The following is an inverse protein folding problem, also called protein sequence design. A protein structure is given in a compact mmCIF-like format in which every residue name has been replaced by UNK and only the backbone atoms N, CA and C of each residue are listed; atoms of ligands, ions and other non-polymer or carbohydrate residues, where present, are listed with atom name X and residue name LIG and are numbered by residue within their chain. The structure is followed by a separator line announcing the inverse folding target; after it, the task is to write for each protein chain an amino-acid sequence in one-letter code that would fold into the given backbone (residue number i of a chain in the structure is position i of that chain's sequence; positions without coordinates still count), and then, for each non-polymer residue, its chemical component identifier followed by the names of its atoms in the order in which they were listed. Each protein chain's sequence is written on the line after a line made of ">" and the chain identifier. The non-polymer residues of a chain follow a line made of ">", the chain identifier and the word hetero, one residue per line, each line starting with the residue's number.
data_IF_995908177034
#
_entry.id   IF_995908177034
#
_cell.length_a   1.000
_cell.length_b   1.000
_cell.length_c   1.000
_cell.angle_alpha   90.00
_cell.angle_beta   90.00
_cell.angle_gamma   90.00
#
_symmetry.space_group_name_H-M   'P 1'
#
loop_
_entity.id
_entity.type
_entity.pdbx_description
1 polymer ?
#
# COMPACT_ATOMS: atom_id res chain seq x y z
N UNK A 1 5.03 -57.79 71.26
CA UNK A 1 3.89 -57.14 71.70
C UNK A 1 4.15 -55.85 70.79
N UNK A 2 3.26 -55.30 69.96
CA UNK A 2 3.22 -54.36 68.83
C UNK A 2 3.13 -53.01 70.30
N UNK A 3 3.43 -51.64 70.25
CA UNK A 3 3.35 -50.59 70.90
C UNK A 3 2.53 -49.54 70.38
N UNK A 4 1.28 -49.76 71.14
CA UNK A 4 0.00 -48.91 70.43
C UNK A 4 0.00 -47.65 71.93
N UNK A 5 0.59 -46.46 71.70
CA UNK A 5 -0.08 -45.74 72.47
C UNK A 5 0.11 -44.24 71.81
N UNK A 6 -0.85 -43.46 72.72
CA UNK A 6 -1.71 -42.35 72.37
C UNK A 6 -1.22 -41.37 73.47
N UNK A 7 -0.25 -40.37 72.78
CA UNK A 7 0.84 -39.09 73.41
C UNK A 7 0.02 -38.23 73.39
N UNK A 8 0.72 -37.22 73.52
CA UNK A 8 1.04 -35.71 73.03
C UNK A 8 0.56 -35.33 72.24
N UNK A 9 1.29 -36.09 71.15
CA UNK A 9 1.17 -35.96 69.49
C UNK A 9 0.55 -36.87 68.73
N UNK A 10 -0.50 -36.78 69.69
CA UNK A 10 -1.69 -38.16 68.97
C UNK A 10 -1.21 -39.22 69.06
N UNK A 11 -1.50 -40.59 68.05
CA UNK A 11 -2.05 -41.54 67.72
C UNK A 11 -0.14 -42.01 67.42
N UNK A 12 0.58 -42.79 68.09
CA UNK A 12 1.99 -43.20 67.50
C UNK A 12 1.74 -44.81 67.15
N UNK A 13 2.11 -44.86 65.99
CA UNK A 13 2.20 -46.19 65.49
C UNK A 13 3.91 -46.38 64.85
N UNK A 14 4.74 -47.30 65.10
CA UNK A 14 5.74 -47.74 64.27
C UNK A 14 5.63 -48.81 62.77
N UNK A 15 5.96 -48.62 61.76
CA UNK A 15 6.31 -49.72 61.02
C UNK A 15 6.90 -50.82 61.43
N UNK A 16 6.21 -52.05 61.62
CA UNK A 16 6.72 -53.22 61.75
C UNK A 16 8.29 -53.77 61.22
N UNK A 17 8.52 -53.28 59.91
CA UNK A 17 9.78 -53.81 59.20
C UNK A 17 11.20 -52.52 59.73
N UNK A 18 11.18 -51.15 60.27
CA UNK A 18 12.13 -50.31 59.92
C UNK A 18 11.94 -49.81 61.67
N UNK A 19 10.83 -49.67 62.31
CA UNK A 19 10.61 -49.31 63.65
C UNK A 19 10.58 -47.76 63.72
N UNK A 20 10.24 -47.17 62.35
CA UNK A 20 10.15 -45.53 62.49
C UNK A 20 8.59 -45.22 62.43
N UNK A 21 8.42 -44.42 62.87
CA UNK A 21 7.06 -43.73 63.34
C UNK A 21 6.28 -43.55 62.09
N UNK A 22 5.88 -44.13 61.41
CA UNK A 22 5.08 -43.67 59.59
C UNK A 22 3.79 -43.27 59.90
N UNK A 23 2.98 -43.49 61.38
CA UNK A 23 1.38 -42.67 61.41
C UNK A 23 1.49 -41.55 62.13
N UNK A 24 1.34 -40.21 61.78
CA UNK A 24 1.32 -39.01 62.13
C UNK A 24 0.13 -37.98 61.71
N UNK A 25 -0.27 -37.49 62.47
CA UNK A 25 -0.84 -36.81 62.07
C UNK A 25 -0.07 -34.89 62.10
N UNK A 26 -0.40 -33.91 61.47
CA UNK A 26 0.74 -32.74 61.07
C UNK A 26 -0.97 -31.61 61.24
N UNK A 27 -0.96 -30.86 62.46
CA UNK A 27 -1.93 -29.67 62.59
C UNK A 27 -1.10 -28.88 61.51
N UNK A 28 -2.27 -28.00 60.30
CA UNK A 28 -1.96 -26.85 59.55
C UNK A 28 -2.08 -25.87 60.67
N UNK A 29 -1.43 -24.87 60.71
CA UNK A 29 -2.05 -23.33 61.10
C UNK A 29 -1.77 -22.46 60.35
N UNK A 30 -2.65 -20.80 60.58
CA UNK A 30 -2.21 -20.11 60.15
C UNK A 30 -2.66 -18.81 60.70
N UNK A 31 -1.49 -17.38 60.70
CA UNK A 31 -1.49 -16.22 61.51
C UNK A 31 -2.44 -15.87 60.62
N UNK A 32 -3.65 -15.34 62.04
CA UNK A 32 -4.88 -14.42 61.16
C UNK A 32 -4.17 -12.93 62.54
N UNK A 33 -5.14 -12.06 62.14
CA UNK A 33 -5.30 -10.86 63.12
C UNK A 33 -5.79 -11.07 64.54
N UNK A 34 -6.23 -12.03 64.86
CA UNK A 34 -6.83 -12.24 66.24
C UNK A 34 -5.76 -13.46 66.99
N UNK A 35 -4.63 -14.44 66.00
CA UNK A 35 -4.01 -15.23 66.92
C UNK A 35 -3.56 -16.49 66.04
N UNK A 36 -2.71 -17.34 66.26
CA UNK A 36 -2.31 -18.58 65.48
C UNK A 36 -3.67 -19.29 65.79
N UNK A 37 -4.51 -19.60 64.44
CA UNK A 37 -5.33 -20.66 64.01
C UNK A 37 -5.13 -21.86 63.98
N UNK A 38 -5.76 -22.96 64.17
CA UNK A 38 -5.89 -24.11 63.28
C UNK A 38 -6.92 -24.31 61.98
N UNK A 39 -6.08 -24.63 60.28
CA UNK A 39 -6.44 -23.90 59.17
C UNK A 39 -6.84 -25.43 58.57
N UNK A 40 -6.19 -26.60 59.00
CA UNK A 40 -6.14 -27.74 58.44
C UNK A 40 -5.51 -29.41 59.22
N UNK A 41 -5.87 -30.23 58.55
CA UNK A 41 -5.10 -31.42 59.26
C UNK A 41 -4.39 -32.03 58.39
N UNK A 42 -3.35 -32.72 58.52
CA UNK A 42 -2.32 -33.43 57.13
C UNK A 42 -1.91 -34.94 57.82
N UNK A 43 -2.39 -36.08 57.03
CA UNK A 43 -2.00 -37.20 57.26
C UNK A 43 -1.09 -37.69 56.14
N UNK A 44 -0.64 -38.91 56.41
CA UNK A 44 0.30 -39.84 55.40
C UNK A 44 -0.50 -40.28 54.31
N UNK A 45 -1.99 -41.09 54.57
CA UNK A 45 -2.50 -41.38 53.54
C UNK A 45 -3.33 -40.69 52.98
N UNK A 46 -4.28 -39.63 53.49
CA UNK A 46 -4.95 -38.73 52.95
C UNK A 46 -4.70 -37.17 52.63
N UNK A 47 -3.10 -37.09 52.77
CA UNK A 47 -2.53 -36.02 52.59
C UNK A 47 -3.51 -34.30 53.25
N UNK A 48 -3.35 -33.27 52.49
CA UNK A 48 -3.92 -32.01 53.19
C UNK A 48 -5.23 -32.14 52.90
N UNK A 49 -6.03 -32.07 54.45
CA UNK A 49 -7.61 -31.93 54.83
C UNK A 49 -7.73 -30.42 55.30
N UNK A 50 -7.83 -29.49 54.10
CA UNK A 50 -8.33 -27.93 54.79
C UNK A 50 -9.85 -28.04 55.43
N UNK A 51 -9.77 -28.27 57.09
CA UNK A 51 -10.87 -27.87 57.67
C UNK A 51 -11.61 -26.45 57.45
N UNK A 52 -10.49 -25.69 57.12
CA UNK A 52 -11.18 -24.17 56.58
C UNK A 52 -11.98 -24.50 55.58
N UNK A 53 -13.13 -24.41 56.12
CA UNK A 53 -14.40 -23.91 54.99
C UNK A 53 -13.89 -22.23 54.94
N UNK A 54 -13.09 -22.27 53.63
CA UNK A 54 -13.48 -20.63 53.28
C UNK A 54 -15.11 -20.57 53.70
N UNK A 55 -15.56 -20.17 55.07
CA UNK A 55 -15.67 -18.58 54.74
C UNK A 55 -14.88 -18.00 53.93
N UNK A 56 -14.62 -17.89 52.81
CA UNK A 56 -15.28 -16.82 51.79
C UNK A 56 -16.26 -16.39 52.35
N UNK A 57 -15.90 -15.88 53.15
CA UNK A 57 -16.69 -14.58 52.87
C UNK A 57 -16.80 -14.07 51.37
N UNK A 58 -18.14 -14.90 51.11
CA UNK A 58 -18.80 -14.47 50.08
C UNK A 58 -18.86 -12.64 51.10
N UNK A 59 -18.18 -12.42 51.76
CA UNK A 59 -18.22 -10.69 50.46
C UNK A 59 -18.61 -11.04 49.51
N UNK A 60 -20.04 -11.20 48.92
CA UNK A 60 -20.82 -10.52 47.74
C UNK A 60 -19.54 -10.30 46.90
N UNK A 61 -19.41 -10.86 45.75
CA UNK A 61 -17.60 -10.11 45.39
C UNK A 61 -17.77 -9.10 44.87
N UNK A 62 -19.29 -8.22 44.84
CA UNK A 62 -19.52 -6.95 44.62
C UNK A 62 -19.01 -6.04 45.59
N UNK A 63 -19.39 -6.39 47.06
CA UNK A 63 -19.02 -6.39 48.10
C UNK A 63 -17.34 -6.01 48.51
N UNK A 64 -16.80 -6.32 47.84
CA UNK A 64 -14.94 -6.93 47.83
C UNK A 64 -14.45 -6.11 46.93
N UNK A 65 -15.35 -5.49 45.82
CA UNK A 65 -14.72 -4.42 44.71
C UNK A 65 -15.42 -3.58 44.79
N UNK A 66 -16.40 -3.00 45.93
CA UNK A 66 -17.48 -1.71 46.44
C UNK A 66 -16.01 -0.88 46.80
N UNK A 67 -16.12 0.39 46.51
CA UNK A 67 -14.99 1.14 46.79
C UNK A 67 -13.38 0.95 46.69
N UNK A 68 -13.48 0.15 45.84
CA UNK A 68 -11.94 -0.34 44.88
C UNK A 68 -11.47 0.28 43.74
N UNK A 69 -10.72 1.09 43.32
CA UNK A 69 -10.21 1.29 42.07
C UNK A 69 -9.11 0.63 41.43
N UNK A 70 -9.43 0.57 40.55
CA UNK A 70 -8.20 -0.56 39.64
C UNK A 70 -7.31 0.35 39.01
N UNK A 71 -5.81 0.14 39.14
CA UNK A 71 -5.21 1.09 38.25
C UNK A 71 -4.49 0.77 37.20
N UNK A 72 -5.05 1.36 35.93
CA UNK A 72 -5.05 0.40 34.40
C UNK A 72 -3.66 1.18 34.33
N UNK A 73 -2.69 0.68 33.52
CA UNK A 73 -1.89 1.23 32.53
C UNK A 73 -1.71 0.81 31.10
N UNK A 74 -1.66 1.86 30.65
CA UNK A 74 -1.21 1.82 29.03
C UNK A 74 -0.56 2.79 28.45
N UNK A 75 -0.22 2.34 26.77
CA UNK A 75 0.66 3.04 26.49
C UNK A 75 -0.36 4.00 25.24
N UNK A 76 0.36 5.54 24.78
CA UNK A 76 0.00 6.46 24.10
C UNK A 76 -0.12 5.44 22.54
N UNK A 77 -1.14 5.56 21.61
CA UNK A 77 -0.75 5.00 20.94
C UNK A 77 -2.47 5.49 19.97
N UNK A 78 -2.53 6.09 19.16
CA UNK A 78 -3.30 6.89 18.19
C UNK A 78 -3.84 5.61 17.63
N UNK A 79 -5.40 5.55 16.93
CA UNK A 79 -6.09 5.99 17.97
C UNK A 79 -6.88 5.50 19.07
N UNK A 80 -5.88 4.20 19.79
CA UNK A 80 -6.71 3.65 20.83
C UNK A 80 -6.17 4.62 22.40
N UNK A 81 -5.12 5.57 22.71
CA UNK A 81 -5.20 5.53 23.28
C UNK A 81 -4.37 7.29 23.13
N UNK A 82 -4.85 8.50 23.38
CA UNK A 82 -4.17 9.70 22.92
C UNK A 82 -4.07 10.31 24.28
N UNK A 83 -3.25 11.41 24.63
CA UNK A 83 -2.80 12.22 25.51
C UNK A 83 -4.08 13.03 25.91
N UNK A 84 -4.10 13.16 27.06
CA UNK A 84 -4.45 14.46 27.93
C UNK A 84 -3.22 14.92 28.88
N UNK A 85 -2.56 16.25 28.65
CA UNK A 85 -1.18 16.23 29.37
C UNK A 85 -1.21 16.04 30.63
N UNK A 86 0.06 15.15 31.01
CA UNK A 86 0.78 15.49 32.35
C UNK A 86 1.40 14.06 32.89
N UNK A 87 2.25 13.69 33.41
CA UNK A 87 3.61 12.87 33.12
C UNK A 87 3.98 11.70 34.28
N UNK A 88 4.79 11.32 34.33
CA UNK A 88 5.59 9.76 34.98
C UNK A 88 5.07 8.69 35.80
N UNK A 89 5.37 7.31 36.29
CA UNK A 89 6.34 6.41 35.16
C UNK A 89 6.07 5.17 36.30
N UNK A 90 6.52 3.67 35.25
CA UNK A 90 7.12 2.58 35.66
C UNK A 90 6.04 1.53 37.06
N UNK A 91 6.25 0.38 36.58
CA UNK A 91 6.70 -0.62 35.56
C UNK A 91 6.61 -2.15 36.17
N UNK A 92 5.78 -2.75 35.33
CA UNK A 92 5.81 -4.52 35.28
C UNK A 92 5.04 -5.58 36.42
N UNK A 93 5.10 -6.51 35.76
CA UNK A 93 4.25 -7.93 36.44
C UNK A 93 2.98 -8.31 35.87
N UNK A 94 2.69 -8.48 34.53
CA UNK A 94 0.72 -8.88 34.74
C UNK A 94 1.32 -10.24 33.37
N UNK A 95 0.08 -10.95 33.91
CA UNK A 95 -0.26 -12.25 32.97
C UNK A 95 -1.40 -11.55 31.62
N UNK A 96 -1.59 -12.28 30.44
CA UNK A 96 -2.05 -11.59 29.03
C UNK A 96 -3.43 -12.70 29.19
N UNK A 97 -5.20 -11.85 28.84
CA UNK A 97 -6.03 -12.33 28.14
C UNK A 97 -6.00 -12.65 26.66
N UNK A 98 -6.86 -13.81 26.22
CA UNK A 98 -7.06 -13.88 25.01
C UNK A 98 -7.18 -12.50 24.02
N UNK A 99 -6.57 -12.77 22.78
CA UNK A 99 -6.31 -12.11 21.95
C UNK A 99 -7.85 -11.69 21.45
N UNK A 100 -7.97 -10.04 21.31
CA UNK A 100 -9.48 -9.79 20.65
C UNK A 100 -9.50 -9.04 19.36
N UNK A 101 -8.24 -8.52 19.28
CA UNK A 101 -8.16 -7.88 17.13
C UNK A 101 -7.14 -9.21 16.56
N UNK A 102 -7.12 -9.15 15.46
CA UNK A 102 -6.52 -10.17 14.65
C UNK A 102 -6.03 -8.60 13.51
N UNK A 103 -4.33 -8.22 13.90
CA UNK A 103 -3.84 -7.19 12.85
C UNK A 103 -2.79 -8.07 11.89
N UNK A 104 -2.63 -7.32 10.97
CA UNK A 104 -1.65 -7.95 10.03
C UNK A 104 -0.38 -7.26 9.39
N UNK A 105 0.42 -8.00 8.50
CA UNK A 105 1.60 -6.59 7.99
C UNK A 105 0.55 -5.78 6.69
N UNK A 106 0.94 -4.93 6.92
CA UNK A 106 0.18 -3.68 5.32
C UNK A 106 1.40 -3.03 5.09
N UNK A 107 1.50 -2.81 3.79
CA UNK A 107 2.50 -1.67 3.09
C UNK A 107 1.83 -0.83 2.91
N UNK A 108 2.17 0.37 3.29
CA UNK A 108 2.14 1.86 4.04
C UNK A 108 2.92 2.22 2.31
N UNK A 109 2.16 3.44 1.28
CA UNK A 109 3.52 3.79 0.08
C UNK A 109 2.71 5.65 0.71
N UNK A 110 3.49 6.42 0.30
CA UNK A 110 2.97 7.90 -0.31
C UNK A 110 2.34 7.84 -1.33
N UNK A 111 0.74 8.36 -1.73
CA UNK A 111 0.42 8.48 -2.86
C UNK A 111 1.34 9.57 -3.76
N UNK A 112 1.32 9.15 -4.94
CA UNK A 112 2.04 9.51 -6.11
C UNK A 112 1.68 10.87 -5.93
N UNK A 113 2.38 12.29 -5.85
CA UNK A 113 2.05 13.41 -6.72
C UNK A 113 1.41 13.45 -8.30
N UNK A 114 0.38 13.85 -8.68
CA UNK A 114 -0.24 13.77 -9.83
C UNK A 114 0.41 15.00 -10.59
N UNK A 115 1.07 14.83 -11.24
CA UNK A 115 1.84 15.58 -12.59
C UNK A 115 0.56 15.89 -13.03
N UNK A 116 0.11 17.47 -12.80
CA UNK A 116 -0.71 18.26 -13.58
C UNK A 116 -0.20 18.12 -15.09
N UNK A 117 -0.91 18.03 -16.51
CA UNK A 117 -0.78 17.80 -17.47
C UNK A 117 -0.62 19.08 -17.48
N UNK A 118 0.82 19.63 -18.35
CA UNK A 118 0.90 21.12 -18.66
C UNK A 118 -0.08 21.38 -20.24
N UNK A 119 -0.18 22.61 -20.60
CA UNK A 119 -0.59 22.99 -21.86
C UNK A 119 -0.46 22.43 -23.50
N UNK A 120 0.49 21.90 -23.12
CA UNK A 120 1.15 21.11 -24.53
C UNK A 120 1.03 19.49 -24.17
N UNK A 121 -0.03 19.23 -23.49
CA UNK A 121 -0.03 17.57 -22.98
C UNK A 121 -0.36 16.76 -24.30
N UNK A 122 -0.95 17.73 -25.35
CA UNK A 122 -1.41 16.86 -26.66
C UNK A 122 -0.08 16.63 -27.46
N UNK A 123 1.27 17.00 -27.30
CA UNK A 123 2.66 16.68 -27.54
C UNK A 123 3.20 15.71 -27.21
N UNK A 124 2.90 15.77 -25.94
CA UNK A 124 3.55 14.13 -25.44
C UNK A 124 3.21 12.82 -26.05
N UNK A 125 1.82 12.57 -26.59
CA UNK A 125 2.36 11.50 -27.37
C UNK A 125 3.27 10.62 -28.41
N UNK A 126 4.19 11.76 -28.86
CA UNK A 126 5.82 11.63 -29.45
C UNK A 126 6.69 12.61 -28.79
N UNK A 127 7.56 11.87 -28.88
CA UNK A 127 9.07 12.31 -28.03
C UNK A 127 9.40 14.15 -29.11
N UNK A 128 9.45 14.81 -28.64
CA UNK A 128 9.92 16.01 -28.92
C UNK A 128 11.00 15.93 -30.50
N UNK A 129 11.78 15.00 -30.48
CA UNK A 129 12.64 14.78 -31.57
C UNK A 129 12.19 14.29 -33.09
N UNK A 130 11.18 13.78 -32.89
CA UNK A 130 10.17 13.27 -33.75
C UNK A 130 9.50 14.68 -34.62
N UNK A 131 9.05 15.44 -33.33
CA UNK A 131 8.42 16.43 -34.38
C UNK A 131 9.32 17.55 -35.02
N UNK A 132 10.33 17.59 -34.50
CA UNK A 132 12.01 18.13 -35.26
C UNK A 132 12.39 17.47 -36.62
N UNK A 133 12.08 16.03 -36.66
CA UNK A 133 12.20 15.38 -37.30
C UNK A 133 11.70 15.60 -38.84
N UNK A 134 9.85 15.75 -38.22
CA UNK A 134 8.69 15.82 -39.15
C UNK A 134 8.72 17.11 -39.64
N UNK A 135 9.00 18.26 -39.00
CA UNK A 135 9.25 19.63 -39.63
C UNK A 135 10.12 19.54 -40.66
N UNK A 136 10.87 18.85 -40.24
CA UNK A 136 12.68 19.06 -41.44
C UNK A 136 12.47 17.85 -42.68
N UNK A 137 11.42 16.77 -42.56
CA UNK A 137 11.48 16.53 -43.51
C UNK A 137 10.59 16.72 -44.57
N UNK A 138 9.09 17.41 -43.68
CA UNK A 138 8.42 18.76 -44.29
C UNK A 138 8.75 19.68 -45.24
N UNK A 139 10.06 20.52 -44.78
CA UNK A 139 10.20 21.13 -45.50
C UNK A 139 11.15 20.80 -46.25
N UNK A 140 11.88 19.69 -46.77
CA UNK A 140 12.88 18.95 -47.53
C UNK A 140 11.92 18.73 -49.10
N UNK A 141 10.75 18.05 -48.55
CA UNK A 141 9.79 17.62 -49.51
C UNK A 141 8.76 18.42 -50.54
N UNK A 142 9.03 19.86 -49.82
CA UNK A 142 8.33 21.02 -50.45
C UNK A 142 9.55 21.53 -51.25
N UNK A 143 10.88 21.73 -50.85
CA UNK A 143 12.13 22.07 -51.47
C UNK A 143 12.13 20.89 -52.74
N UNK A 144 11.69 19.64 -52.51
CA UNK A 144 12.16 18.72 -53.47
C UNK A 144 11.25 18.86 -54.80
N UNK A 145 10.23 19.23 -54.23
CA UNK A 145 8.91 19.35 -55.12
C UNK A 145 8.80 20.48 -56.04
N UNK A 146 9.61 21.92 -55.18
CA UNK A 146 9.25 22.80 -56.16
C UNK A 146 10.28 22.75 -57.20
N UNK A 147 11.65 22.55 -56.63
CA UNK A 147 12.83 22.07 -57.63
C UNK A 147 12.46 21.06 -58.55
N UNK A 148 11.88 20.17 -58.53
CA UNK A 148 11.35 19.38 -59.43
C UNK A 148 10.08 19.68 -60.23
N UNK A 149 9.38 20.76 -60.19
CA UNK A 149 8.26 21.31 -60.49
C UNK A 149 8.78 22.37 -61.84
N UNK A 150 9.97 22.99 -61.51
CA UNK A 150 10.29 24.16 -62.20
C UNK A 150 11.43 23.83 -63.54
N UNK A 151 12.07 22.49 -63.13
CA UNK A 151 12.58 21.84 -64.38
C UNK A 151 12.02 20.64 -64.89
N UNK A 152 10.75 20.35 -64.66
CA UNK A 152 9.96 19.57 -65.56
C UNK A 152 9.06 20.10 -66.52
N UNK A 153 9.30 20.40 -67.59
CA UNK A 153 8.18 21.42 -68.67
C UNK A 153 7.13 21.13 -68.88
N UNK A 154 6.78 19.66 -68.32
CA UNK A 154 5.35 19.17 -68.32
C UNK A 154 4.58 20.14 -66.85
N UNK A 155 5.04 20.75 -66.19
CA UNK A 155 4.10 21.05 -65.04
C UNK A 155 3.63 22.75 -65.87
N UNK A 156 4.51 23.14 -66.95
CA UNK A 156 4.08 24.66 -67.40
C UNK A 156 2.86 24.05 -68.39
N UNK A 157 1.60 25.01 -68.18
CA UNK A 157 0.43 24.95 -68.85
C UNK A 157 0.14 26.71 -69.42
N UNK A 158 -0.31 26.71 -70.17
CA UNK A 158 -0.98 27.82 -70.74
C UNK A 158 -2.37 28.06 -69.67
N UNK A 159 -2.07 28.73 -69.39
CA UNK A 159 -3.30 29.75 -68.45
C UNK A 159 -4.87 30.06 -69.26
N UNK A 160 -4.23 30.52 -70.54
CA UNK A 160 -5.44 31.06 -71.67
C UNK A 160 -5.33 30.63 -73.04
N UNK A 161 -6.01 29.43 -73.19
CA UNK A 161 -5.89 28.27 -74.30
C UNK A 161 -6.76 29.33 -75.76
N UNK A 162 -7.51 29.89 -74.98
CA UNK A 162 -8.17 30.91 -76.20
C UNK A 162 -7.12 32.11 -76.68
N UNK A 163 -6.09 32.41 -76.35
CA UNK A 163 -5.45 33.59 -77.19
C UNK A 163 -3.99 33.06 -77.77
N UNK A 164 -4.60 32.80 -79.59
CA UNK A 164 -3.38 31.84 -79.66
C UNK A 164 -1.71 32.97 -80.09
N UNK A 165 -1.73 33.97 -79.83
CA UNK A 165 -0.44 34.65 -79.63
C UNK A 165 0.10 34.96 -78.18
N UNK A 166 0.01 34.21 -77.09
CA UNK A 166 0.46 34.16 -75.81
C UNK A 166 1.54 33.14 -75.52
N UNK A 167 2.47 33.10 -75.78
CA UNK A 167 2.90 32.21 -74.93
C UNK A 167 3.32 31.95 -73.84
N UNK A 168 3.11 32.41 -72.86
CA UNK A 168 2.64 32.63 -71.37
C UNK A 168 2.41 31.65 -70.17
N UNK A 169 3.07 30.90 -70.23
CA UNK A 169 3.60 29.72 -69.63
C UNK A 169 3.17 29.70 -68.14
N UNK A 170 2.00 29.06 -67.30
CA UNK A 170 2.51 29.12 -66.01
C UNK A 170 2.01 28.14 -65.57
N UNK A 171 3.27 28.03 -64.09
CA UNK A 171 3.70 26.89 -63.17
C UNK A 171 2.71 27.04 -61.62
N UNK A 172 1.84 26.48 -61.12
CA UNK A 172 0.63 26.64 -60.00
C UNK A 172 1.55 26.10 -59.21
N UNK A 173 3.16 25.32 -58.90
CA UNK A 173 3.54 25.11 -57.48
C UNK A 173 5.28 26.24 -57.74
N UNK A 174 4.64 27.32 -57.01
CA UNK A 174 5.69 28.48 -56.39
C UNK A 174 6.35 27.73 -55.32
N UNK A 175 7.25 28.07 -54.28
CA UNK A 175 7.75 27.40 -53.01
C UNK A 175 6.60 27.83 -51.88
N UNK A 176 5.89 28.86 -52.20
CA UNK A 176 5.09 28.73 -50.79
C UNK A 176 3.70 28.07 -51.71
N UNK A 177 2.87 27.53 -52.84
CA UNK A 177 2.23 26.73 -53.13
C UNK A 177 2.63 25.06 -52.71
N UNK A 178 3.96 24.90 -53.39
CA UNK A 178 4.62 23.90 -52.45
C UNK A 178 4.59 23.51 -51.08
N UNK A 179 4.62 24.88 -50.32
CA UNK A 179 4.59 24.39 -48.64
C UNK A 179 3.00 23.91 -48.62
N UNK A 180 2.29 24.90 -49.06
CA UNK A 180 0.66 25.02 -49.17
C UNK A 180 0.02 22.47 -49.50
N UNK A 181 0.62 22.97 -50.41
CA UNK A 181 0.41 21.36 -50.84
C UNK A 181 0.90 20.12 -49.58
N UNK A 182 2.30 20.30 -49.01
CA UNK A 182 2.64 19.47 -48.09
C UNK A 182 1.95 19.55 -46.96
N UNK A 183 1.21 20.81 -46.53
CA UNK A 183 0.34 21.10 -45.62
C UNK A 183 -0.94 20.76 -45.59
N UNK A 184 -1.71 20.68 -46.78
CA UNK A 184 -2.94 20.02 -47.28
C UNK A 184 -2.93 18.39 -47.06
N UNK A 185 -1.79 18.05 -47.55
CA UNK A 185 -1.34 16.46 -47.69
C UNK A 185 -1.74 16.03 -45.99
N UNK A 186 -0.44 16.40 -45.18
CA UNK A 186 -0.21 16.74 -43.72
C UNK A 186 -1.58 16.42 -42.99
N UNK A 187 -2.44 17.58 -43.14
CA UNK A 187 -4.16 17.43 -42.47
C UNK A 187 -4.95 16.95 -43.21
N UNK A 188 -4.47 15.95 -43.92
CA UNK A 188 -5.72 15.00 -44.62
C UNK A 188 -6.49 15.68 -45.63
N UNK A 189 -6.49 17.05 -45.66
CA UNK A 189 -7.40 17.70 -46.30
C UNK A 189 -7.28 18.17 -47.94
N UNK A 190 -6.23 17.83 -48.32
CA UNK A 190 -6.39 17.44 -49.98
C UNK A 190 -5.82 19.00 -50.38
N UNK A 191 -5.46 19.69 -51.61
CA UNK A 191 -4.99 20.35 -51.92
C UNK A 191 -5.45 20.81 -53.30
N UNK A 192 -5.90 21.87 -53.74
CA UNK A 192 -6.42 22.53 -55.15
C UNK A 192 -5.27 22.76 -56.28
N UNK A 193 -3.92 21.98 -55.32
CA UNK A 193 -2.78 22.11 -56.26
C UNK A 193 -2.56 20.55 -56.33
N UNK A 194 -2.99 20.30 -58.27
CA UNK A 194 -2.72 19.18 -58.69
C UNK A 194 -1.44 18.75 -59.20
N UNK A 195 -0.50 17.85 -59.24
CA UNK A 195 0.52 17.41 -59.88
C UNK A 195 0.14 17.04 -61.37
N UNK A 196 0.96 17.62 -62.50
CA UNK A 196 0.66 17.15 -63.47
C UNK A 196 2.15 16.53 -64.12
N UNK A 197 2.53 16.43 -64.02
CA UNK A 197 4.16 15.95 -64.39
C UNK A 197 3.96 14.37 -63.52
N UNK A 198 4.66 13.22 -64.26
CA UNK A 198 4.61 12.05 -62.97
C UNK A 198 5.70 12.05 -62.17
N UNK A 199 6.75 12.78 -62.25
CA UNK A 199 7.79 13.36 -61.40
C UNK A 199 7.39 13.13 -59.62
N UNK A 200 6.63 14.42 -60.63
CA UNK A 200 5.55 15.16 -59.10
C UNK A 200 4.83 14.49 -57.91
N UNK A 201 4.13 13.59 -59.01
CA UNK A 201 3.36 12.42 -58.59
C UNK A 201 4.19 11.74 -57.40
N UNK A 202 4.51 11.01 -58.24
CA UNK A 202 5.92 9.67 -57.59
C UNK A 202 5.96 10.66 -56.21
N UNK A 203 6.42 11.58 -55.88
CA UNK A 203 6.60 12.29 -54.77
C UNK A 203 6.45 12.37 -53.43
N UNK A 204 4.63 12.91 -54.42
CA UNK A 204 3.59 13.07 -53.90
C UNK A 204 2.83 12.04 -53.48
N UNK A 205 2.83 10.90 -54.25
CA UNK A 205 2.50 9.64 -53.90
C UNK A 205 3.30 9.26 -52.76
N UNK A 206 4.55 8.93 -52.49
CA UNK A 206 5.37 8.70 -51.49
C UNK A 206 5.54 9.60 -49.77
N UNK A 207 5.04 10.75 -50.39
CA UNK A 207 4.65 11.88 -48.80
C UNK A 207 3.52 11.88 -48.89
N UNK A 208 2.66 11.20 -49.06
CA UNK A 208 1.58 11.06 -49.25
C UNK A 208 1.01 9.33 -48.32
N UNK A 209 1.77 8.48 -49.19
CA UNK A 209 1.92 7.11 -47.87
C UNK A 209 2.83 7.23 -46.49
N UNK A 210 4.15 8.46 -46.66
CA UNK A 210 4.50 8.63 -45.14
C UNK A 210 3.32 9.43 -43.93
N UNK A 211 2.51 10.01 -44.70
CA UNK A 211 1.67 11.04 -44.19
C UNK A 211 0.77 10.12 -43.46
N UNK A 212 0.25 8.98 -43.78
CA UNK A 212 -0.65 7.97 -43.53
C UNK A 212 -0.48 6.80 -42.49
N UNK A 213 0.93 6.57 -42.87
CA UNK A 213 1.39 5.64 -41.44
C UNK A 213 1.69 6.68 -40.25
#
# INVERSE_FOLDING_TARGET
>A
KEAHWDGLTGRVLFNKTNGLRTDFDLDVISLKEEGLEKIGTWDPPSGLNMTETHKSKTSNITDSLANKSLRVSTILEEPYVMFKKITYTREKFIDFSKPFMSMGISILYRKPNNTNSGFFSFLNPMTPDIWVYILLAYLGVSCVLFVIARFSPYEWYDAHPCNPGSDVVENNFTLLNSFWFGVGSLMQQGSELMPKALSTRIIGGIWWFFTLI
#
